data_IF_049336353995
#
_entry.id   IF_049336353995
#
_cell.length_a   1.000
_cell.length_b   1.000
_cell.length_c   1.000
_cell.angle_alpha   90.00
_cell.angle_beta   90.00
_cell.angle_gamma   90.00
#
_symmetry.space_group_name_H-M   'P 1'
#
loop_
_entity.id
_entity.type
_entity.pdbx_description
1 polymer ?
#
# COMPACT_ATOMS: atom_id res chain seq x y z
N UNK A 1 -54.07 -41.68 70.35
CA UNK A 1 -53.68 -40.62 69.40
C UNK A 1 -52.31 -41.53 68.95
N UNK A 2 -52.96 -41.70 67.50
CA UNK A 2 -52.01 -42.04 66.47
C UNK A 2 -50.37 -42.31 66.52
N UNK A 3 -50.04 -43.31 66.33
CA UNK A 3 -50.46 -44.26 64.68
C UNK A 3 -49.06 -45.31 64.61
N UNK A 4 -49.42 -45.85 63.37
CA UNK A 4 -48.48 -46.77 62.15
C UNK A 4 -47.31 -47.91 62.91
N UNK A 5 -46.74 -48.75 62.62
CA UNK A 5 -47.22 -49.41 61.21
C UNK A 5 -46.44 -50.54 60.87
N UNK A 6 -46.79 -51.57 61.00
CA UNK A 6 -46.41 -52.81 60.33
C UNK A 6 -44.55 -53.15 60.15
N UNK A 7 -43.64 -53.98 60.95
CA UNK A 7 -42.92 -54.25 59.87
C UNK A 7 -42.99 -56.11 59.69
N UNK A 8 -43.10 -56.43 58.84
CA UNK A 8 -43.32 -57.81 58.16
C UNK A 8 -41.84 -58.11 58.16
N UNK A 9 -40.80 -59.15 58.06
CA UNK A 9 -39.86 -59.58 57.24
C UNK A 9 -39.68 -59.80 55.96
N UNK A 10 -38.80 -59.39 54.97
CA UNK A 10 -38.64 -60.07 53.66
C UNK A 10 -37.29 -60.04 53.68
N UNK A 11 -36.77 -61.41 53.43
CA UNK A 11 -35.41 -61.50 52.99
C UNK A 11 -35.12 -61.06 51.54
N UNK A 12 -33.91 -60.48 51.67
CA UNK A 12 -33.91 -60.24 50.08
C UNK A 12 -32.13 -61.12 49.85
N UNK A 13 -32.57 -61.85 48.67
CA UNK A 13 -31.65 -63.13 48.22
C UNK A 13 -30.26 -61.89 48.04
N UNK A 14 -28.87 -62.64 48.25
CA UNK A 14 -27.67 -62.53 47.94
C UNK A 14 -27.23 -62.21 46.92
N UNK A 15 -27.49 -60.63 45.88
CA UNK A 15 -26.94 -60.70 44.65
C UNK A 15 -25.22 -60.47 44.56
N UNK A 16 -24.79 -61.06 43.76
CA UNK A 16 -23.51 -60.86 43.69
C UNK A 16 -23.17 -59.89 43.08
N UNK A 17 -22.87 -58.78 43.28
CA UNK A 17 -22.33 -57.35 42.73
C UNK A 17 -21.20 -57.96 41.56
N UNK A 18 -21.30 -58.16 40.40
CA UNK A 18 -20.41 -57.50 39.34
C UNK A 18 -19.57 -56.97 39.83
N UNK A 19 -18.10 -56.74 39.93
CA UNK A 19 -17.43 -55.31 39.81
C UNK A 19 -16.98 -54.98 38.45
N UNK A 20 -17.70 -54.13 38.05
CA UNK A 20 -17.94 -53.31 37.07
C UNK A 20 -16.63 -52.69 37.08
N UNK A 21 -15.55 -52.77 36.59
CA UNK A 21 -14.42 -51.85 36.72
C UNK A 21 -14.86 -50.95 35.83
N UNK A 22 -15.13 -48.85 36.15
CA UNK A 22 -15.29 -48.00 35.32
C UNK A 22 -14.27 -47.40 34.68
N UNK A 23 -14.07 -47.60 33.19
CA UNK A 23 -12.61 -47.37 33.16
C UNK A 23 -12.39 -45.37 33.42
N UNK A 24 -11.70 -45.55 34.18
CA UNK A 24 -11.11 -44.27 34.39
C UNK A 24 -11.18 -42.92 33.30
N UNK A 25 -12.30 -42.19 33.36
CA UNK A 25 -12.00 -41.28 32.03
C UNK A 25 -10.55 -40.34 31.46
N UNK A 26 -10.05 -40.94 30.47
CA UNK A 26 -8.43 -40.20 30.46
C UNK A 26 -8.81 -38.81 29.70
N UNK A 27 -9.23 -37.74 30.49
CA UNK A 27 -9.08 -36.11 29.93
C UNK A 27 -7.94 -36.10 29.35
N UNK A 28 -8.20 -36.18 27.83
CA UNK A 28 -7.32 -35.72 26.67
C UNK A 28 -7.35 -34.10 27.05
N UNK A 29 -6.52 -33.79 28.08
CA UNK A 29 -6.15 -32.02 27.52
C UNK A 29 -6.23 -31.76 26.17
N UNK A 30 -7.19 -31.85 25.40
CA UNK A 30 -6.46 -30.98 23.69
C UNK A 30 -6.27 -29.95 24.19
N UNK A 31 -4.74 -29.69 23.83
CA UNK A 31 -3.86 -28.39 24.09
C UNK A 31 -4.62 -27.69 22.98
N UNK A 32 -4.82 -26.49 23.39
CA UNK A 32 -5.84 -25.49 21.95
C UNK A 32 -4.87 -25.71 21.05
N UNK A 33 -5.77 -25.76 19.92
CA UNK A 33 -5.08 -26.06 18.36
C UNK A 33 -4.26 -24.38 18.37
N UNK A 34 -3.27 -24.20 18.03
CA UNK A 34 -2.69 -22.86 17.77
C UNK A 34 -3.85 -22.17 17.20
N UNK A 35 -4.57 -21.33 17.64
CA UNK A 35 -5.40 -20.94 16.09
C UNK A 35 -4.62 -19.98 15.59
N UNK A 36 -4.13 -20.14 14.54
CA UNK A 36 -3.28 -19.41 13.44
C UNK A 36 -4.05 -17.86 13.24
N UNK A 37 -3.99 -17.29 13.97
CA UNK A 37 -4.25 -15.88 13.46
C UNK A 37 -3.80 -15.40 12.39
N UNK A 38 -4.58 -15.66 11.43
CA UNK A 38 -4.03 -15.35 10.11
C UNK A 38 -4.23 -13.66 10.13
N UNK A 39 -3.46 -12.92 10.70
CA UNK A 39 -2.83 -11.52 10.52
C UNK A 39 -3.13 -11.06 9.05
N UNK A 40 -3.83 -10.19 9.00
CA UNK A 40 -4.74 -9.69 7.93
C UNK A 40 -3.81 -9.61 6.77
N UNK A 41 -2.89 -10.66 6.06
CA UNK A 41 -2.24 -10.63 4.90
C UNK A 41 -2.36 -9.73 3.53
N UNK A 42 -4.01 -9.26 3.79
CA UNK A 42 -4.18 -8.83 3.04
C UNK A 42 -4.41 -7.04 2.90
N UNK A 43 -4.08 -6.53 4.43
CA UNK A 43 -4.10 -5.20 4.59
C UNK A 43 -2.73 -4.34 4.05
N UNK A 44 -2.06 -4.99 4.26
CA UNK A 44 -0.32 -4.17 3.59
C UNK A 44 -0.47 -4.28 2.19
N UNK A 45 -1.31 -4.42 1.34
CA UNK A 45 -0.86 -5.13 0.19
C UNK A 45 -1.79 -4.20 -0.83
N UNK A 46 -3.28 -3.33 -0.38
CA UNK A 46 -4.11 -2.68 -1.07
C UNK A 46 -3.05 -1.29 -0.56
N UNK A 47 -2.91 -1.12 0.28
CA UNK A 47 -2.06 0.28 1.09
C UNK A 47 -0.86 0.41 -0.19
N UNK A 48 -0.09 -0.59 -0.14
CA UNK A 48 1.28 0.14 -0.99
C UNK A 48 1.04 -0.43 -2.10
N UNK A 49 0.09 -1.09 -3.03
CA UNK A 49 -0.67 -1.09 -3.93
C UNK A 49 -1.31 0.31 -4.58
N UNK A 50 -1.95 1.15 -3.94
CA UNK A 50 -1.98 2.50 -3.89
C UNK A 50 -1.02 3.36 -4.03
N UNK A 51 0.42 3.49 -2.76
CA UNK A 51 1.01 3.84 -2.47
C UNK A 51 1.81 3.63 -4.28
N UNK A 52 1.93 2.25 -4.72
CA UNK A 52 2.66 2.69 -6.36
C UNK A 52 1.94 3.29 -6.99
N UNK A 53 0.63 3.25 -7.29
CA UNK A 53 0.00 3.50 -8.38
C UNK A 53 -0.12 5.30 -8.45
N UNK A 54 -0.03 6.18 -7.15
CA UNK A 54 0.21 7.64 -7.02
C UNK A 54 1.46 8.04 -7.29
N UNK A 55 2.42 7.37 -6.93
CA UNK A 55 4.57 7.90 -6.62
C UNK A 55 4.68 7.29 -8.05
N UNK A 56 4.57 6.32 -8.56
CA UNK A 56 5.00 5.88 -9.40
C UNK A 56 4.23 5.84 -10.75
N UNK A 57 3.29 5.72 -10.82
CA UNK A 57 2.37 5.89 -12.23
C UNK A 57 1.26 6.84 -11.89
N UNK A 58 0.84 6.57 -13.25
CA UNK A 58 -0.75 7.77 -13.74
C UNK A 58 -1.14 6.85 -15.10
N UNK A 59 -2.69 6.88 -14.17
CA UNK A 59 -3.62 5.57 -14.72
C UNK A 59 -2.91 4.28 -15.26
N UNK A 60 -1.58 3.66 -14.20
CA UNK A 60 -1.32 2.61 -14.84
C UNK A 60 0.39 2.54 -15.22
N UNK A 61 0.47 3.81 -15.96
CA UNK A 61 1.76 4.02 -16.58
C UNK A 61 2.68 4.60 -16.43
N UNK A 62 4.17 4.39 -16.35
CA UNK A 62 4.89 4.64 -16.19
C UNK A 62 5.67 5.68 -16.73
N UNK A 63 5.26 6.96 -16.27
CA UNK A 63 5.52 8.08 -16.67
C UNK A 63 6.74 8.98 -16.43
N UNK A 64 7.28 8.53 -16.31
CA UNK A 64 8.72 9.10 -15.51
C UNK A 64 10.00 9.09 -16.89
N UNK A 65 9.80 10.75 -17.16
CA UNK A 65 10.44 11.19 -18.55
C UNK A 65 12.16 11.02 -18.38
N UNK A 66 12.37 11.28 -17.26
CA UNK A 66 14.02 10.97 -17.13
C UNK A 66 13.80 10.12 -15.26
N UNK A 67 14.89 8.90 -15.17
CA UNK A 67 15.20 8.63 -13.67
C UNK A 67 15.49 9.91 -12.42
N UNK A 68 15.28 9.26 -11.24
CA UNK A 68 15.58 9.91 -10.27
C UNK A 68 17.33 9.46 -10.02
N UNK A 69 17.76 10.56 -9.78
CA UNK A 69 19.30 10.38 -8.90
C UNK A 69 19.18 10.07 -6.86
N UNK A 70 20.18 9.52 -6.43
CA UNK A 70 20.16 9.47 -5.36
C UNK A 70 20.26 11.01 -4.79
N UNK A 71 19.10 10.72 -3.67
CA UNK A 71 19.09 12.40 -2.49
C UNK A 71 17.94 12.94 -3.33
N UNK A 72 17.03 12.58 -5.01
CA UNK A 72 16.77 13.69 -5.71
C UNK A 72 15.04 13.35 -5.03
N UNK A 73 14.43 14.27 -4.52
CA UNK A 73 12.77 14.13 -4.27
C UNK A 73 11.87 14.92 -5.04
N UNK A 74 10.50 14.76 -5.24
CA UNK A 74 9.37 15.61 -5.70
C UNK A 74 8.50 15.66 -4.94
N UNK A 75 7.52 16.44 -4.76
CA UNK A 75 6.39 16.66 -3.82
C UNK A 75 5.36 17.32 -4.70
N UNK A 76 4.30 16.60 -4.41
CA UNK A 76 2.58 17.01 -5.70
C UNK A 76 1.91 17.01 -5.04
N UNK A 77 0.64 17.72 -5.05
CA UNK A 77 -0.79 17.85 -5.00
C UNK A 77 -1.29 16.80 -5.44
N UNK A 78 -2.09 16.16 -5.13
CA UNK A 78 -2.98 14.71 -5.84
C UNK A 78 -4.41 15.39 -5.17
N UNK A 79 -5.24 15.39 -5.82
CA UNK A 79 -6.57 15.77 -6.15
C UNK A 79 -7.40 14.55 -6.61
N UNK A 80 -8.13 13.80 -6.14
CA UNK A 80 -9.34 12.66 -6.22
C UNK A 80 -10.33 13.67 -6.65
N UNK A 81 -10.72 14.53 -7.70
CA UNK A 81 -12.39 15.36 -7.49
C UNK A 81 -13.38 14.55 -7.32
N UNK A 82 -13.72 13.23 -7.98
CA UNK A 82 -15.11 12.71 -7.36
C UNK A 82 -14.99 12.24 -5.78
N UNK A 83 -14.28 12.02 -4.99
CA UNK A 83 -14.12 11.86 -3.69
C UNK A 83 -14.08 13.29 -2.91
N UNK A 84 -13.64 14.25 -3.42
CA UNK A 84 -13.40 15.60 -2.09
C UNK A 84 -11.97 15.42 -1.77
N UNK A 85 -11.34 14.55 -2.13
CA UNK A 85 -9.89 14.13 -1.17
C UNK A 85 -8.81 14.85 -2.16
N UNK A 86 -7.57 14.91 -1.16
CA UNK A 86 -7.00 16.14 -1.70
C UNK A 86 -5.39 15.33 -0.62
N UNK A 87 -4.61 15.26 -1.06
CA UNK A 87 -3.07 15.18 -0.26
C UNK A 87 -1.84 15.52 -0.90
N UNK A 88 -1.15 15.99 0.04
CA UNK A 88 0.41 15.83 -0.69
C UNK A 88 0.98 14.63 -0.61
N UNK A 89 1.96 14.60 -1.66
CA UNK A 89 2.60 13.33 -1.83
C UNK A 89 3.98 13.77 -2.28
N UNK A 90 5.12 13.81 -1.26
CA UNK A 90 6.38 13.44 -1.80
C UNK A 90 7.14 11.85 -2.11
N UNK A 91 8.17 11.83 -3.02
CA UNK A 91 8.63 10.70 -3.47
C UNK A 91 10.33 11.03 -3.37
N UNK A 92 10.94 10.25 -2.97
CA UNK A 92 12.22 10.55 -2.96
C UNK A 92 13.22 9.00 -3.02
N UNK A 93 13.96 9.02 -4.30
CA UNK A 93 14.99 8.04 -4.46
C UNK A 93 16.38 8.41 -2.85
N UNK A 94 15.82 8.06 -2.13
CA UNK A 94 17.51 7.56 -1.04
C UNK A 94 18.39 6.77 -1.48
N UNK A 95 18.82 5.94 -1.60
CA UNK A 95 20.21 5.67 -2.26
C UNK A 95 19.45 3.91 -2.89
N UNK A 96 21.03 3.46 -3.64
CA UNK A 96 21.29 2.13 -4.00
C UNK A 96 22.17 1.70 -3.57
N UNK A 97 21.67 0.06 -2.79
CA UNK A 97 22.22 -0.90 -2.07
C UNK A 97 22.66 -2.08 -2.97
N UNK A 98 23.47 -2.91 -2.58
CA UNK A 98 23.14 -3.68 -3.34
C UNK A 98 21.86 -5.15 -3.72
N UNK A 99 21.27 -4.97 -2.49
CA UNK A 99 19.90 -5.74 -2.57
C UNK A 99 18.91 -5.06 -3.26
N UNK A 100 18.87 -3.49 -3.99
CA UNK A 100 17.98 -2.79 -4.60
C UNK A 100 18.04 -1.86 -4.27
N UNK A 101 16.39 -0.86 -4.31
CA UNK A 101 16.73 0.35 -4.44
C UNK A 101 16.12 0.92 -3.33
N UNK A 102 16.15 1.86 -1.96
CA UNK A 102 15.77 2.45 -1.13
C UNK A 102 14.46 4.15 -1.70
N UNK A 103 13.57 3.99 -1.65
CA UNK A 103 12.76 5.03 -1.79
C UNK A 103 11.50 5.41 -0.50
N UNK A 104 11.83 6.77 -0.39
CA UNK A 104 10.72 7.41 0.97
C UNK A 104 9.57 7.98 0.18
N UNK A 105 8.31 7.39 0.60
CA UNK A 105 6.94 8.01 0.28
C UNK A 105 6.69 8.71 1.59
N UNK A 106 6.58 10.64 1.53
CA UNK A 106 5.62 10.59 2.57
C UNK A 106 4.12 11.05 2.04
N UNK A 107 3.04 11.07 2.67
CA UNK A 107 1.50 11.25 2.35
C UNK A 107 1.10 12.24 3.66
N UNK A 108 0.67 13.03 2.97
CA UNK A 108 0.20 14.58 4.16
C UNK A 108 -1.42 14.69 3.03
N UNK A 109 -2.52 14.08 3.62
CA UNK A 109 -3.38 14.22 3.57
C UNK A 109 -3.79 15.84 4.21
N UNK A 110 -4.87 16.55 3.04
CA UNK A 110 -5.59 17.33 3.74
C UNK A 110 -6.73 17.57 4.78
N UNK A 111 -7.24 16.40 4.93
CA UNK A 111 -8.45 16.11 5.61
C UNK A 111 -8.01 15.72 7.16
N UNK A 112 -8.68 16.92 7.58
CA UNK A 112 -8.26 16.99 9.56
C UNK A 112 -8.21 15.59 10.42
N UNK A 113 -9.25 14.79 9.66
CA UNK A 113 -9.06 13.62 10.41
C UNK A 113 -7.86 12.54 10.21
N UNK A 114 -7.68 12.81 8.73
CA UNK A 114 -6.07 11.99 8.28
C UNK A 114 -4.94 12.41 8.83
N UNK A 115 -4.43 10.99 9.04
CA UNK A 115 -2.65 10.96 9.90
C UNK A 115 -1.86 10.84 8.93
N UNK A 116 -0.57 12.03 8.75
CA UNK A 116 0.56 11.69 7.76
C UNK A 116 1.09 10.30 7.86
N UNK A 117 1.55 10.31 6.78
CA UNK A 117 2.46 8.83 6.63
C UNK A 117 3.49 8.69 6.23
N UNK A 118 4.83 7.87 6.40
CA UNK A 118 6.13 7.86 5.78
C UNK A 118 6.42 6.62 5.22
N UNK A 119 6.48 5.77 4.77
CA UNK A 119 7.16 4.87 3.70
C UNK A 119 8.50 5.28 3.90
N UNK A 120 9.22 3.90 4.04
CA UNK A 120 10.74 3.84 3.48
C UNK A 120 11.03 2.39 2.85
N UNK A 121 11.06 2.10 1.96
CA UNK A 121 11.12 0.87 0.96
C UNK A 121 11.90 0.22 0.06
N UNK A 122 12.24 -0.62 0.16
CA UNK A 122 13.24 -1.45 -0.45
C UNK A 122 12.97 -1.88 -1.34
N UNK A 123 13.38 -1.33 -2.59
CA UNK A 123 12.65 -2.09 -3.65
C UNK A 123 13.78 -2.95 -4.53
N UNK A 124 13.66 -4.19 -4.58
CA UNK A 124 14.38 -5.04 -5.61
C UNK A 124 14.46 -4.59 -7.35
N UNK A 125 15.61 -4.22 -7.57
CA UNK A 125 16.20 -3.96 -8.91
C UNK A 125 15.37 -4.77 -10.01
N UNK A 126 15.88 -6.10 -9.59
CA UNK A 126 15.93 -7.27 -10.02
C UNK A 126 14.46 -8.00 -10.50
N UNK A 127 14.11 -8.63 -9.42
CA UNK A 127 12.90 -9.12 -9.03
C UNK A 127 11.53 -8.02 -9.17
N UNK A 128 11.39 -6.61 -8.60
CA UNK A 128 10.25 -5.92 -8.64
C UNK A 128 9.54 -6.14 -7.35
N UNK A 129 10.33 -6.49 -6.92
CA UNK A 129 9.28 -6.87 -5.55
C UNK A 129 9.69 -5.91 -4.41
N UNK A 130 8.92 -5.92 -3.60
CA UNK A 130 8.91 -5.32 -1.85
C UNK A 130 10.10 -5.94 -0.86
N UNK A 131 10.75 -5.80 -1.16
CA UNK A 131 11.91 -6.34 0.00
C UNK A 131 11.86 -6.32 1.85
N UNK A 132 11.55 -4.77 1.78
CA UNK A 132 11.48 -4.22 3.14
C UNK A 132 10.89 -3.08 3.56
N UNK A 133 9.69 -3.03 4.01
CA UNK A 133 9.26 -1.80 4.52
C UNK A 133 9.12 -1.39 5.73
N UNK A 134 9.46 -0.08 6.28
CA UNK A 134 9.77 0.94 7.76
C UNK A 134 8.47 2.00 7.65
N UNK A 135 7.94 2.06 8.17
CA UNK A 135 6.58 2.89 7.98
C UNK A 135 6.41 3.61 9.31
N UNK A 136 6.24 5.21 9.11
CA UNK A 136 5.41 5.54 10.60
C UNK A 136 3.89 6.27 10.02
N UNK A 137 2.94 6.53 10.99
CA UNK A 137 1.93 6.96 10.69
C UNK A 137 1.45 8.38 11.85
N UNK A 138 1.32 9.13 11.69
CA UNK A 138 0.85 10.19 12.48
C UNK A 138 2.02 10.37 13.41
N UNK A 139 1.66 10.47 14.84
CA UNK A 139 2.35 10.47 16.12
C UNK A 139 3.28 9.23 16.58
N UNK A 140 2.97 7.81 15.70
CA UNK A 140 3.14 6.92 16.29
C UNK A 140 4.85 6.36 16.11
N UNK A 141 5.03 4.98 16.61
CA UNK A 141 6.63 5.25 16.27
C UNK A 141 7.01 4.37 15.37
N UNK A 142 8.15 4.55 14.41
CA UNK A 142 8.42 3.85 13.29
C UNK A 142 8.32 2.25 13.44
N UNK A 143 7.72 1.66 12.97
CA UNK A 143 7.59 -0.23 12.91
C UNK A 143 7.92 -0.81 11.73
N UNK A 144 8.68 -1.81 11.76
CA UNK A 144 8.72 -2.44 10.40
C UNK A 144 7.48 -3.31 10.06
N UNK A 145 6.92 -3.07 8.21
CA UNK A 145 5.77 -3.98 8.12
C UNK A 145 6.08 -5.36 7.48
N UNK A 146 5.38 -6.36 7.86
CA UNK A 146 5.59 -7.72 6.99
C UNK A 146 5.55 -7.49 5.62
N UNK A 147 6.35 -8.01 4.88
CA UNK A 147 6.37 -8.10 3.38
C UNK A 147 6.52 -9.59 3.37
N UNK A 148 5.65 -10.13 2.37
CA UNK A 148 5.36 -11.66 1.67
C UNK A 148 6.46 -11.56 0.49
N UNK A 149 7.01 -12.66 0.38
CA UNK A 149 7.87 -13.30 -1.14
C UNK A 149 6.39 -12.69 -2.12
N UNK A 150 5.37 -13.00 -1.63
CA UNK A 150 3.97 -12.39 -2.74
C UNK A 150 3.71 -11.23 -2.75
N UNK A 151 4.47 -10.00 -2.34
CA UNK A 151 4.23 -8.88 -1.91
C UNK A 151 4.68 -8.15 -3.18
N UNK A 152 4.14 -8.29 -4.45
CA UNK A 152 4.64 -7.59 -5.56
C UNK A 152 4.20 -6.35 -5.60
N UNK A 153 4.73 -5.70 -6.42
CA UNK A 153 4.16 -4.05 -6.88
C UNK A 153 4.13 -4.61 -8.16
N UNK A 154 2.83 -3.91 -9.00
CA UNK A 154 2.78 -3.94 -10.21
C UNK A 154 3.17 -2.97 -10.67
N UNK A 155 4.77 -3.24 -11.55
CA UNK A 155 5.68 -2.42 -12.23
C UNK A 155 5.22 -1.63 -13.50
N UNK A 156 4.41 -0.33 -13.39
CA UNK A 156 4.27 0.12 -14.29
C UNK A 156 4.63 0.23 -15.92
N UNK A 157 3.98 0.18 -16.44
CA UNK A 157 4.35 0.10 -17.93
C UNK A 157 5.19 0.84 -18.10
N UNK A 158 6.73 0.26 -18.06
CA UNK A 158 7.78 1.53 -18.98
C UNK A 158 7.44 1.67 -20.58
N UNK A 159 6.99 2.85 -20.95
CA UNK A 159 7.03 3.15 -22.35
C UNK A 159 7.94 3.10 -23.03
N UNK A 160 8.03 3.02 -24.60
CA UNK A 160 9.17 3.27 -25.43
C UNK A 160 9.24 4.57 -25.73
N UNK A 161 10.52 4.90 -26.19
CA UNK A 161 10.62 6.45 -26.88
C UNK A 161 9.34 7.01 -28.04
N UNK A 162 9.21 5.89 -28.64
CA UNK A 162 8.73 5.71 -29.88
C UNK A 162 7.18 5.90 -29.42
N UNK A 163 6.63 5.21 -28.60
CA UNK A 163 5.47 5.14 -28.15
C UNK A 163 5.22 6.68 -27.74
N UNK A 164 6.13 7.35 -26.65
CA UNK A 164 5.86 8.67 -25.89
C UNK A 164 5.90 9.55 -27.26
N UNK A 165 7.10 9.78 -28.01
CA UNK A 165 6.56 10.42 -29.24
C UNK A 165 5.48 10.70 -29.91
N UNK A 166 5.33 9.03 -30.25
CA UNK A 166 4.07 9.32 -31.06
C UNK A 166 2.40 9.62 -30.67
N UNK A 167 2.70 9.79 -29.13
CA UNK A 167 1.38 10.19 -27.97
C UNK A 167 1.50 11.69 -27.63
N UNK A 168 2.83 12.01 -28.19
CA UNK A 168 2.87 13.62 -28.01
C UNK A 168 2.41 14.69 -28.92
N UNK A 169 1.25 15.59 -28.23
CA UNK A 169 0.51 16.69 -28.64
C UNK A 169 0.81 17.68 -29.00
N UNK A 170 2.65 18.14 -28.10
CA UNK A 170 3.13 19.11 -28.44
C UNK A 170 4.05 19.69 -26.85
N UNK A 171 4.32 20.66 -27.10
CA UNK A 171 4.99 21.61 -26.08
C UNK A 171 4.44 22.44 -25.82
N UNK A 172 4.25 22.94 -24.25
CA UNK A 172 3.46 24.00 -23.65
C UNK A 172 4.28 24.53 -22.92
N UNK A 173 4.27 25.60 -22.24
CA UNK A 173 4.72 26.59 -21.48
C UNK A 173 3.35 26.28 -20.02
N UNK A 174 3.70 25.84 -18.93
CA UNK A 174 2.84 24.82 -17.70
C UNK A 174 3.29 25.15 -16.61
N UNK A 175 2.65 26.46 -15.99
CA UNK A 175 2.41 27.20 -14.62
C UNK A 175 2.10 26.38 -13.51
N UNK A 176 2.67 25.79 -12.06
CA UNK A 176 2.80 24.79 -11.46
C UNK A 176 3.28 25.84 -10.29
N UNK A 177 2.65 25.24 -8.74
CA UNK A 177 3.18 26.22 -7.59
C UNK A 177 4.71 26.00 -7.50
N UNK A 178 5.20 24.76 -8.64
CA UNK A 178 7.09 24.94 -8.42
C UNK A 178 7.72 25.95 -9.23
N UNK A 179 6.81 26.67 -10.44
CA UNK A 179 7.38 27.30 -11.07
C UNK A 179 6.61 27.48 -12.57
N UNK A 180 7.53 27.54 -13.60
CA UNK A 180 7.08 27.40 -14.93
C UNK A 180 8.03 26.63 -15.93
N UNK A 181 7.57 25.76 -16.54
CA UNK A 181 8.12 24.98 -17.46
C UNK A 181 8.15 24.80 -17.98
N UNK A 182 8.73 24.48 -19.86
CA UNK A 182 8.59 24.12 -20.87
C UNK A 182 8.47 22.71 -20.82
N UNK A 183 7.10 21.92 -21.06
CA UNK A 183 7.13 20.61 -20.89
C UNK A 183 6.42 20.23 -22.04
N UNK A 184 6.52 18.93 -22.51
CA UNK A 184 5.97 18.12 -23.66
C UNK A 184 4.94 17.40 -23.11
N UNK A 185 3.49 17.69 -23.61
CA UNK A 185 1.96 17.30 -23.48
C UNK A 185 1.90 16.05 -24.04
N UNK A 186 2.12 14.87 -23.09
CA UNK A 186 1.71 13.42 -23.54
C UNK A 186 0.44 12.89 -23.39
N UNK A 187 -0.26 12.32 -23.90
CA UNK A 187 -1.91 11.80 -24.28
C UNK A 187 -1.96 10.74 -24.78
N UNK A 188 -2.61 9.82 -23.94
CA UNK A 188 -2.56 7.93 -24.03
C UNK A 188 -4.46 7.91 -23.42
N UNK A 189 -4.49 7.22 -23.93
CA UNK A 189 -6.04 6.30 -23.44
C UNK A 189 -5.78 5.56 -22.53
N UNK A 190 -6.77 5.42 -21.60
CA UNK A 190 -6.33 4.43 -20.28
C UNK A 190 -6.06 3.09 -20.73
N UNK A 191 -5.71 2.43 -19.33
CA UNK A 191 -5.53 0.77 -19.64
C UNK A 191 -6.86 0.29 -19.55
N UNK A 192 -7.71 0.79 -19.19
CA UNK A 192 -9.54 0.02 -19.25
C UNK A 192 -9.78 0.26 -20.77
N UNK A 193 -9.27 1.21 -21.45
CA UNK A 193 -10.22 2.23 -22.60
C UNK A 193 -10.82 3.20 -22.44
N UNK A 194 -11.41 3.57 -21.16
CA UNK A 194 -12.38 4.14 -20.71
C UNK A 194 -11.72 5.62 -20.07
N UNK A 195 -11.50 6.77 -21.17
CA UNK A 195 -11.48 7.63 -21.26
C UNK A 195 -9.70 7.90 -21.39
N UNK A 196 -8.90 9.52 -20.78
CA UNK A 196 -7.75 9.44 -21.15
C UNK A 196 -6.47 9.37 -20.20
N UNK A 197 -4.85 9.31 -20.35
CA UNK A 197 -4.46 9.73 -19.24
C UNK A 197 -3.85 10.64 -20.04
N UNK A 198 -3.30 11.82 -19.09
CA UNK A 198 -2.04 12.60 -20.07
C UNK A 198 -1.10 13.77 -18.68
N UNK A 199 -0.41 13.70 -19.71
CA UNK A 199 0.47 14.58 -18.16
C UNK A 199 1.67 15.45 -19.22
N UNK A 200 2.62 16.31 -18.18
CA UNK A 200 2.98 17.45 -18.88
C UNK A 200 4.81 17.11 -18.49
N UNK A 201 5.24 16.30 -19.47
CA UNK A 201 7.25 15.94 -19.01
C UNK A 201 7.75 17.18 -19.12
N UNK A 202 9.24 16.97 -18.29
CA UNK A 202 10.28 18.07 -18.99
C UNK A 202 11.59 17.29 -17.92
N UNK A 203 12.56 17.43 -18.58
CA UNK A 203 14.27 16.79 -17.88
C UNK A 203 14.45 16.97 -16.44
N UNK A 204 14.11 18.99 -16.46
CA UNK A 204 14.59 19.52 -15.54
C UNK A 204 13.86 19.21 -13.92
N UNK A 205 13.04 18.18 -13.90
CA UNK A 205 12.43 17.84 -12.56
C UNK A 205 12.59 16.40 -12.86
N UNK A 206 12.98 15.75 -11.13
CA UNK A 206 13.54 14.58 -10.67
C UNK A 206 11.76 13.33 -11.40
N UNK A 207 12.28 12.34 -11.80
CA UNK A 207 10.91 11.65 -12.62
C UNK A 207 10.33 12.24 -13.57
N UNK A 208 10.37 14.05 -14.25
CA UNK A 208 10.27 14.63 -15.08
C UNK A 208 8.88 15.22 -15.18
N UNK A 209 7.97 14.40 -14.30
CA UNK A 209 6.36 15.06 -14.49
C UNK A 209 6.11 16.41 -13.78
N UNK A 210 5.59 17.36 -14.24
CA UNK A 210 5.32 18.83 -14.07
C UNK A 210 3.26 18.56 -13.38
N UNK A 211 2.54 18.18 -14.01
CA UNK A 211 1.27 17.36 -13.63
C UNK A 211 0.88 17.04 -14.53
N UNK A 212 -0.10 16.02 -13.93
CA UNK A 212 -0.66 14.68 -14.79
C UNK A 212 -2.23 14.71 -14.20
N UNK A 213 -3.19 14.18 -15.03
CA UNK A 213 -4.24 13.72 -14.50
C UNK A 213 -5.17 12.55 -15.41
N UNK A 214 -6.17 12.13 -15.07
CA UNK A 214 -6.96 11.00 -15.92
C UNK A 214 -8.21 12.00 -16.15
N UNK A 215 -8.85 11.28 -17.00
CA UNK A 215 -10.14 12.17 -17.48
C UNK A 215 -10.74 10.52 -17.95
N UNK A 216 -11.85 10.35 -17.15
CA UNK A 216 -13.14 9.27 -17.59
C UNK A 216 -13.34 9.38 -19.04
N UNK A 217 -14.55 8.71 -19.20
CA UNK A 217 -15.22 8.44 -20.52
C UNK A 217 -16.09 9.56 -20.50
N UNK A 218 -16.63 10.08 -19.86
CA UNK A 218 -17.68 11.57 -20.00
C UNK A 218 -16.55 13.01 -20.04
N UNK A 219 -15.47 12.68 -19.90
CA UNK A 219 -14.48 14.15 -20.41
C UNK A 219 -14.14 14.78 -18.44
N UNK A 220 -14.08 13.80 -17.78
CA UNK A 220 -14.37 14.49 -15.95
C UNK A 220 -13.24 14.27 -15.49
N UNK A 221 -12.64 14.86 -14.71
CA UNK A 221 -11.09 14.80 -14.43
C UNK A 221 -11.44 14.00 -13.24
N UNK A 222 -11.40 12.91 -12.91
CA UNK A 222 -11.25 11.90 -11.97
C UNK A 222 -9.89 11.97 -10.98
N UNK A 223 -8.82 12.53 -11.67
CA UNK A 223 -7.63 12.30 -10.68
C UNK A 223 -6.40 13.43 -11.23
N UNK A 224 -5.89 13.77 -10.86
CA UNK A 224 -4.86 15.36 -11.42
C UNK A 224 -4.00 15.18 -9.91
N UNK A 225 -2.64 15.54 -10.29
CA UNK A 225 -1.53 15.90 -9.69
C UNK A 225 -0.86 16.61 -9.91
N UNK A 226 -0.42 17.75 -9.39
CA UNK A 226 0.39 19.17 -9.45
C UNK A 226 1.91 18.96 -9.00
N UNK A 227 2.48 19.20 -9.54
CA UNK A 227 3.90 19.71 -9.04
C UNK A 227 3.97 20.85 -7.49
N UNK A 228 4.17 20.20 -6.49
CA UNK A 228 4.08 21.71 -5.55
C UNK A 228 6.07 22.38 -5.26
N UNK A 229 6.89 20.95 -5.75
CA UNK A 229 8.22 21.32 -4.68
C UNK A 229 8.88 20.21 -5.59
N UNK A 230 10.11 20.19 -5.55
CA UNK A 230 11.62 19.19 -5.92
C UNK A 230 12.70 19.98 -5.64
N UNK A 231 13.69 18.71 -5.61
CA UNK A 231 15.04 19.20 -4.72
C UNK A 231 16.01 17.91 -4.94
N UNK A 232 16.98 17.95 -4.26
CA UNK A 232 17.86 17.10 -4.21
C UNK A 232 17.77 16.96 -1.85
N UNK A 233 19.10 15.69 -1.58
CA UNK A 233 19.35 15.85 -0.24
C UNK A 233 18.45 15.04 0.33
N UNK A 234 17.52 14.61 -0.42
CA UNK A 234 16.76 13.90 0.59
C UNK A 234 17.01 12.65 1.87
N UNK A 235 16.95 11.79 2.57
CA UNK A 235 18.02 11.49 3.38
C UNK A 235 16.99 10.14 4.38
N UNK A 236 16.98 9.19 4.63
CA UNK A 236 16.18 8.39 5.43
C UNK A 236 15.51 9.62 6.73
N UNK A 237 14.62 8.94 7.15
CA UNK A 237 13.52 9.49 8.26
C UNK A 237 13.43 8.43 9.18
N UNK A 238 13.20 7.38 8.89
CA UNK A 238 13.06 6.17 9.74
C UNK A 238 13.88 5.51 9.63
N UNK A 239 15.33 5.91 9.65
CA UNK A 239 16.62 5.01 9.96
C UNK A 239 17.01 3.71 9.42
N UNK A 240 16.59 3.90 8.04
CA UNK A 240 16.85 2.64 7.09
C UNK A 240 17.80 3.03 6.57
N UNK A 241 18.57 1.46 6.09
CA UNK A 241 19.83 1.50 5.37
C UNK A 241 20.39 0.44 5.79
#
# INVERSE_FOLDING_TARGET
>A
LEGCSCLGCLEIPSLSVPVITVPSPTVQVQAPTPQVVVAPTVYPSIEFQAIYMYAFSVGGYWIWYRDFKEGEWTKGEITLPDKGDVMEMELAFLKRVPEGEWWRVQIMPKKEDSKPAIYEILLSSETHTIRRVRRKIGTLPPEEVPVTENLYYIKPVKLTKESIEGATKGIETIKVPAGTFTARHVVYASLDGKGRVEWWATEKVPGGVVKAKVVDEEGKVSWISVLLSYGTGAKTLLGVY
#
